data_IF_299702505999
#
_entry.id   IF_299702505999
#
_cell.length_a   1.000
_cell.length_b   1.000
_cell.length_c   1.000
_cell.angle_alpha   90.00
_cell.angle_beta   90.00
_cell.angle_gamma   90.00
#
_symmetry.space_group_name_H-M   'P 1'
#
loop_
_entity.id
_entity.type
_entity.pdbx_description
1 polymer ?
#
# COMPACT_ATOMS: atom_id res chain seq x y z
N UNK A 1 2.40 7.03 25.52
CA UNK A 1 0.70 6.64 25.44
C UNK A 1 -0.06 6.56 24.10
N UNK A 2 -0.30 7.85 23.38
CA UNK A 2 -0.80 7.88 21.92
C UNK A 2 -0.12 7.78 20.77
N UNK A 3 1.31 7.99 20.96
CA UNK A 3 2.40 7.66 19.64
C UNK A 3 2.27 6.38 19.74
N UNK A 4 2.21 5.03 20.97
CA UNK A 4 2.11 3.66 20.99
C UNK A 4 0.92 3.21 20.53
N UNK A 5 -0.08 3.83 20.91
CA UNK A 5 -1.44 3.22 20.42
C UNK A 5 -1.73 3.30 18.90
N UNK A 6 -1.33 4.93 17.95
CA UNK A 6 -0.96 5.22 16.94
C UNK A 6 -0.08 3.76 15.69
N UNK A 7 0.90 3.74 16.63
CA UNK A 7 2.12 2.80 16.30
C UNK A 7 1.46 1.46 16.10
N UNK A 8 0.35 0.67 16.94
CA UNK A 8 0.05 -0.37 17.10
C UNK A 8 -0.83 -0.69 15.60
N UNK A 9 -1.47 0.10 16.01
CA UNK A 9 -2.96 0.36 14.98
C UNK A 9 -2.38 0.32 13.36
N UNK A 10 -1.21 1.35 13.47
CA UNK A 10 -0.06 1.39 11.64
C UNK A 10 -0.21 -0.48 11.66
N UNK A 11 0.91 -0.91 12.63
CA UNK A 11 1.12 -2.06 12.57
C UNK A 11 0.60 -3.12 11.98
N UNK A 12 -1.01 -3.34 12.72
CA UNK A 12 -1.79 -4.14 12.09
C UNK A 12 -2.39 -3.71 10.83
N UNK A 13 -2.68 -2.62 10.47
CA UNK A 13 -3.10 -2.58 9.22
C UNK A 13 -2.28 -2.62 7.88
N UNK A 14 -1.18 -2.53 8.15
CA UNK A 14 0.03 -2.74 7.50
C UNK A 14 0.44 -3.86 6.89
N UNK A 15 0.10 -5.10 8.05
CA UNK A 15 0.30 -6.55 8.18
C UNK A 15 -0.90 -6.80 7.00
N UNK A 16 -2.33 -6.42 7.65
CA UNK A 16 -3.53 -6.90 6.32
C UNK A 16 -3.19 -6.38 4.80
N UNK A 17 -2.80 -5.03 4.57
CA UNK A 17 -2.51 -4.37 3.36
C UNK A 17 -1.36 -5.22 2.64
N UNK A 18 0.00 -5.32 3.42
CA UNK A 18 0.90 -5.78 3.07
C UNK A 18 0.25 -7.16 2.11
N UNK A 19 -0.35 -7.87 2.30
CA UNK A 19 -0.96 -9.54 2.03
C UNK A 19 -1.64 -9.25 0.50
N UNK A 20 -2.31 -8.05 0.35
CA UNK A 20 -3.14 -7.68 -0.71
C UNK A 20 -1.68 -7.04 -1.76
N UNK A 21 -1.27 -6.51 -1.27
CA UNK A 21 -0.08 -5.89 -1.86
C UNK A 21 1.04 -6.75 -2.85
N UNK A 22 1.30 -7.62 -2.00
CA UNK A 22 2.29 -8.69 -2.49
C UNK A 22 1.51 -9.61 -3.46
N UNK A 23 0.25 -10.21 -3.19
CA UNK A 23 -0.48 -10.71 -4.26
C UNK A 23 -0.53 -9.81 -5.63
N UNK A 24 -0.75 -8.47 -5.61
CA UNK A 24 -1.35 -7.50 -6.91
C UNK A 24 0.50 -7.32 -7.43
N UNK A 25 0.89 -7.49 -6.88
CA UNK A 25 2.86 -7.25 -6.88
C UNK A 25 2.79 -8.22 -7.92
N UNK A 26 2.90 -10.05 -7.54
CA UNK A 26 3.29 -10.46 -8.62
C UNK A 26 2.47 -10.88 -9.60
N UNK A 27 1.33 -10.18 -9.69
CA UNK A 27 0.58 -10.40 -10.77
C UNK A 27 1.08 -9.02 -12.04
N UNK A 28 1.81 -8.36 -11.24
CA UNK A 28 2.42 -6.81 -11.97
C UNK A 28 2.00 -6.02 -12.49
N UNK A 29 1.26 -5.58 -10.94
CA UNK A 29 0.29 -4.50 -11.03
C UNK A 29 1.29 -3.16 -10.59
N UNK A 30 1.53 -1.88 -11.41
CA UNK A 30 1.84 -0.96 -11.24
C UNK A 30 1.32 -0.08 -10.24
N UNK A 31 1.30 0.97 -10.07
CA UNK A 31 0.82 2.31 -8.84
C UNK A 31 -0.79 2.47 -8.91
N UNK A 32 -0.98 2.60 -10.23
CA UNK A 32 -2.50 2.97 -10.59
C UNK A 32 -3.26 1.77 -10.33
N UNK A 33 -2.55 0.65 -11.09
CA UNK A 33 -3.54 -0.44 -11.03
C UNK A 33 -3.67 -1.41 -9.09
N UNK A 34 -2.81 -0.81 -8.62
CA UNK A 34 -2.59 -1.28 -7.18
C UNK A 34 -4.00 -0.17 -6.73
N UNK A 35 -3.98 0.82 -7.00
CA UNK A 35 -4.85 1.97 -6.29
C UNK A 35 -6.29 1.90 -6.56
N UNK A 36 -6.62 1.60 -7.99
CA UNK A 36 -7.75 0.74 -8.35
C UNK A 36 -7.72 -0.43 -7.88
N UNK A 37 -7.14 -1.35 -7.62
CA UNK A 37 -7.63 -2.96 -6.82
C UNK A 37 -8.05 -2.46 -5.79
N UNK A 38 -7.55 -2.19 -5.13
CA UNK A 38 -7.69 -1.67 -3.53
C UNK A 38 -8.71 -0.88 -3.24
N UNK A 39 -9.07 0.08 -4.13
CA UNK A 39 -10.61 0.83 -4.23
C UNK A 39 -11.49 -0.38 -4.28
N UNK A 40 -11.35 -0.83 -5.69
CA UNK A 40 -12.93 -1.94 -6.16
C UNK A 40 -13.19 -2.76 -4.96
N UNK A 41 -11.52 -3.45 -4.22
CA UNK A 41 -11.94 -4.49 -3.10
C UNK A 41 -12.42 -3.83 -1.61
N UNK A 42 -12.64 -2.54 -1.90
CA UNK A 42 -13.08 -1.77 -0.55
C UNK A 42 -12.18 -1.14 0.29
N UNK A 43 -10.80 -1.71 0.06
CA UNK A 43 -9.90 -1.38 1.33
C UNK A 43 -9.64 -0.02 0.97
N UNK A 44 -9.84 0.76 2.74
CA UNK A 44 -9.45 2.08 2.68
C UNK A 44 -8.12 2.17 3.17
N UNK A 45 -7.37 3.88 2.70
CA UNK A 45 -6.38 3.50 3.32
C UNK A 45 -6.17 3.80 4.94
N UNK A 46 -5.04 3.67 5.65
CA UNK A 46 -5.31 3.97 7.01
C UNK A 46 -5.73 5.09 7.23
N UNK A 47 -6.06 6.37 6.37
CA UNK A 47 -6.39 7.62 6.73
C UNK A 47 -8.15 8.16 6.78
N UNK A 48 -8.93 6.49 6.51
CA UNK A 48 -9.89 6.31 5.82
C UNK A 48 -10.17 6.73 4.53
N UNK A 49 -9.45 7.20 3.68
CA UNK A 49 -9.37 7.76 1.96
C UNK A 49 -9.18 6.77 1.24
N UNK A 50 -9.95 6.90 0.01
CA UNK A 50 -9.25 6.29 -1.30
C UNK A 50 -8.14 6.27 -1.79
N UNK A 51 -7.49 4.69 -2.53
CA UNK A 51 -6.31 5.19 -2.51
C UNK A 51 -5.92 6.08 -3.51
N UNK A 52 -4.49 6.63 -3.87
CA UNK A 52 -4.26 7.20 -5.10
C UNK A 52 -2.95 6.64 -5.66
N UNK A 53 -1.97 6.65 -6.85
CA UNK A 53 -0.70 6.26 -6.85
C UNK A 53 0.04 6.66 -5.58
N UNK A 54 0.08 8.15 -5.49
CA UNK A 54 1.18 8.64 -4.28
C UNK A 54 0.85 8.06 -3.07
N UNK A 55 -0.09 7.51 -2.77
CA UNK A 55 -0.72 6.81 -1.15
C UNK A 55 -0.14 5.24 -1.54
N UNK A 56 -0.12 5.07 -2.50
CA UNK A 56 0.95 3.37 -2.66
C UNK A 56 1.57 3.52 -2.83
N UNK A 57 2.20 4.59 -3.38
CA UNK A 57 3.93 4.58 -3.69
C UNK A 57 4.54 4.74 -1.71
N UNK A 58 4.04 5.81 -0.95
CA UNK A 58 4.87 6.06 0.11
C UNK A 58 4.28 4.63 1.15
N UNK A 59 3.45 3.93 1.18
CA UNK A 59 2.81 2.51 1.29
C UNK A 59 3.95 1.90 1.28
N UNK A 60 3.96 1.57 0.03
CA UNK A 60 5.54 0.07 -0.28
C UNK A 60 6.39 0.98 -0.01
N UNK A 61 7.58 1.95 0.27
CA UNK A 61 8.11 2.38 0.67
C UNK A 61 7.90 2.40 2.23
N UNK A 62 7.13 2.61 3.13
CA UNK A 62 6.89 1.86 4.44
C UNK A 62 6.83 0.72 4.80
N UNK A 63 6.55 -0.01 3.91
CA UNK A 63 6.64 -1.37 4.10
C UNK A 63 7.70 -1.90 3.26
N UNK A 64 8.48 -1.66 2.65
CA UNK A 64 9.59 -2.32 2.10
C UNK A 64 9.64 -3.17 1.00
N UNK A 65 8.45 -2.63 -0.10
CA UNK A 65 8.28 -3.11 -1.26
C UNK A 65 8.33 -2.44 -2.13
N UNK A 66 8.11 -3.16 -3.09
CA UNK A 66 8.42 -2.43 -4.52
C UNK A 66 7.53 -3.57 -5.76
N UNK A 67 6.86 -2.23 -6.69
CA UNK A 67 6.38 -2.96 -7.65
C UNK A 67 7.21 -2.01 -8.98
N UNK A 68 6.94 -3.30 -9.94
CA UNK A 68 7.32 -3.09 -11.38
C UNK A 68 7.43 -1.85 -12.13
N UNK A 69 6.34 -0.93 -11.85
CA UNK A 69 6.18 0.71 -12.20
C UNK A 69 6.74 1.55 -11.21
N UNK A 70 7.44 0.80 -10.30
CA UNK A 70 8.70 1.60 -9.54
C UNK A 70 10.18 1.01 -10.06
N UNK A 71 10.48 -0.15 -10.29
CA UNK A 71 11.76 -0.39 -10.94
C UNK A 71 12.03 0.15 -11.89
N UNK A 72 10.81 1.02 -12.92
CA UNK A 72 11.39 1.74 -14.05
C UNK A 72 11.65 3.26 -13.85
N UNK A 73 11.46 3.47 -12.63
CA UNK A 73 11.03 5.02 -12.38
C UNK A 73 12.80 5.17 -11.58
N UNK A 74 13.63 3.92 -10.99
CA UNK A 74 14.78 3.99 -10.41
C UNK A 74 15.73 3.25 -11.38
N UNK A 75 15.53 3.24 -12.84
CA UNK A 75 17.12 3.15 -14.08
C UNK A 75 17.24 4.44 -14.58
#
# INVERSE_FOLDING_TARGET
MYKEIRNKKMQVYDAKVRVILEELIEYGYGYKSLANALNEKGVLSIKGKRWTPDSVRHTLSRLGLRTLGGVLNDL
#
